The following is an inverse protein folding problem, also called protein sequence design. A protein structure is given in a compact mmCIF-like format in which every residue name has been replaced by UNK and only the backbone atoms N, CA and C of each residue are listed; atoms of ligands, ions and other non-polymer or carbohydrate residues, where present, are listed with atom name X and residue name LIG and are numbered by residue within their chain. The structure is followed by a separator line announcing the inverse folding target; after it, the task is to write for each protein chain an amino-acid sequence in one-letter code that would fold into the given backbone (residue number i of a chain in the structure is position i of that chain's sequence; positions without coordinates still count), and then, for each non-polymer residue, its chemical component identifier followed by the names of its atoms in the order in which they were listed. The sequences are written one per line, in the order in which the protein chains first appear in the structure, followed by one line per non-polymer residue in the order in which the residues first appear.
data_IF_148664837345
#
_entry.id   IF_148664837345
#
_cell.length_a   1.000
_cell.length_b   1.000
_cell.length_c   1.000
_cell.angle_alpha   90.00
_cell.angle_beta   90.00
_cell.angle_gamma   90.00
#
_symmetry.space_group_name_H-M   'P 1'
#
loop_
_entity.id
_entity.type
_entity.pdbx_description
1 polymer ?
#
# COMPACT_ATOMS: atom_id res chain seq x y z
N UNK A 1 49.30 -6.89 -24.19
CA UNK A 1 50.00 -8.43 -24.33
C UNK A 1 49.67 -8.38 -22.56
N UNK A 2 48.93 -9.68 -22.35
CA UNK A 2 48.44 -10.71 -23.32
C UNK A 2 47.89 -11.94 -22.16
N UNK A 3 46.62 -12.29 -22.51
CA UNK A 3 45.95 -13.52 -22.72
C UNK A 3 46.07 -14.25 -21.19
N UNK A 4 44.98 -14.72 -20.95
CA UNK A 4 43.75 -15.82 -20.24
C UNK A 4 44.93 -16.69 -19.64
N UNK A 5 44.43 -17.57 -17.58
CA UNK A 5 43.40 -18.83 -18.33
C UNK A 5 42.86 -18.92 -17.02
N UNK A 6 41.59 -19.39 -16.75
CA UNK A 6 40.85 -20.68 -15.84
C UNK A 6 41.16 -21.50 -16.24
N UNK A 7 41.35 -22.75 -15.43
CA UNK A 7 40.84 -23.99 -15.49
C UNK A 7 39.69 -24.29 -14.53
N UNK A 8 39.03 -25.14 -15.14
CA UNK A 8 37.62 -26.44 -14.29
C UNK A 8 38.58 -27.49 -13.98
N UNK A 9 37.92 -28.08 -13.27
CA UNK A 9 37.99 -29.80 -12.87
C UNK A 9 38.12 -30.26 -11.04
N UNK A 10 36.63 -30.72 -11.05
CA UNK A 10 36.36 -31.81 -11.29
C UNK A 10 37.11 -33.50 -10.70
N UNK A 11 36.78 -33.75 -9.91
CA UNK A 11 36.36 -35.07 -9.43
C UNK A 11 35.31 -35.71 -8.77
N UNK A 12 34.28 -36.53 -9.28
CA UNK A 12 34.20 -37.80 -9.62
C UNK A 12 34.17 -38.72 -8.95
N UNK A 13 32.62 -39.73 -8.29
CA UNK A 13 33.34 -41.34 -8.72
C UNK A 13 32.08 -41.66 -8.31
N UNK A 14 31.25 -42.94 -9.03
CA UNK A 14 31.42 -43.51 -10.10
C UNK A 14 30.17 -44.79 -9.75
N UNK A 15 29.24 -44.92 -11.14
CA UNK A 15 28.80 -45.64 -12.12
C UNK A 15 28.68 -47.19 -11.87
N UNK A 16 27.72 -47.63 -11.81
CA UNK A 16 27.31 -48.43 -12.83
C UNK A 16 25.74 -49.48 -13.22
N UNK A 17 25.55 -49.80 -14.26
CA UNK A 17 25.67 -50.25 -16.08
C UNK A 17 24.42 -50.08 -16.47
N UNK A 18 23.59 -49.95 -17.58
CA UNK A 18 24.23 -50.04 -18.79
C UNK A 18 23.08 -51.64 -19.31
N UNK A 19 22.30 -51.84 -20.14
CA UNK A 19 22.08 -51.31 -21.75
C UNK A 19 20.71 -50.95 -22.45
N UNK A 20 20.25 -50.96 -23.07
CA UNK A 20 20.55 -50.80 -24.81
C UNK A 20 19.20 -49.74 -25.41
N UNK A 21 19.93 -49.29 -26.79
CA UNK A 21 19.68 -48.54 -27.26
C UNK A 21 18.78 -48.94 -28.91
N UNK A 22 18.77 -48.79 -29.65
CA UNK A 22 17.95 -47.28 -30.27
C UNK A 22 16.31 -47.14 -30.85
N UNK A 23 16.22 -45.76 -30.93
CA UNK A 23 16.19 -45.05 -32.10
C UNK A 23 14.63 -43.79 -31.76
N UNK A 24 14.81 -42.62 -32.00
CA UNK A 24 13.74 -41.84 -32.91
C UNK A 24 13.10 -40.63 -31.85
N UNK A 25 14.17 -39.61 -31.88
CA UNK A 25 13.79 -37.84 -32.01
C UNK A 25 11.86 -37.73 -32.67
N UNK A 26 11.64 -36.81 -31.32
CA UNK A 26 10.95 -35.99 -31.12
C UNK A 26 10.97 -35.05 -30.12
N UNK A 27 11.77 -33.70 -30.57
CA UNK A 27 11.80 -32.35 -29.89
C UNK A 27 10.57 -32.16 -29.50
N UNK A 28 10.21 -32.42 -28.38
CA UNK A 28 9.48 -31.49 -27.06
C UNK A 28 10.12 -30.20 -26.94
N UNK A 29 9.28 -29.47 -27.89
CA UNK A 29 8.95 -28.01 -27.47
C UNK A 29 8.86 -27.96 -25.83
N UNK A 30 9.84 -26.54 -25.06
CA UNK A 30 9.78 -26.64 -23.82
C UNK A 30 8.48 -26.91 -23.09
N UNK A 31 8.27 -27.56 -22.18
CA UNK A 31 7.06 -27.37 -21.31
C UNK A 31 6.70 -25.95 -20.74
N UNK A 32 5.66 -25.79 -21.28
CA UNK A 32 5.62 -24.18 -20.53
C UNK A 32 5.23 -24.55 -19.04
N UNK A 33 5.69 -23.67 -18.24
CA UNK A 33 5.53 -23.90 -16.24
C UNK A 33 4.30 -24.46 -15.59
N UNK A 34 4.19 -25.34 -15.68
CA UNK A 34 3.10 -26.16 -14.71
C UNK A 34 3.04 -25.33 -13.59
N UNK A 35 1.96 -24.35 -13.37
CA UNK A 35 1.34 -23.63 -12.48
C UNK A 35 1.20 -24.77 -11.34
N UNK A 36 1.95 -25.28 -10.15
CA UNK A 36 1.31 -26.03 -9.17
C UNK A 36 0.35 -25.42 -8.36
N UNK A 37 -1.00 -25.09 -8.05
CA UNK A 37 -1.67 -24.62 -7.16
C UNK A 37 -1.91 -25.67 -5.95
N UNK A 38 -1.48 -25.21 -4.81
CA UNK A 38 -1.82 -25.71 -3.17
C UNK A 38 -2.75 -24.96 -2.81
N UNK A 39 -3.96 -25.98 -2.53
CA UNK A 39 -5.33 -25.92 -2.66
C UNK A 39 -5.09 -26.43 -0.69
N UNK A 40 -5.58 -26.20 -0.10
CA UNK A 40 -5.96 -26.56 1.26
C UNK A 40 -6.41 -27.94 1.65
N UNK A 41 -5.76 -29.07 2.94
CA UNK A 41 -6.10 -30.46 2.35
C UNK A 41 -7.74 -30.90 2.99
N UNK A 42 -8.49 -29.76 3.17
CA UNK A 42 -9.96 -29.94 3.45
C UNK A 42 -11.13 -29.48 2.09
N UNK A 43 -10.00 -29.14 1.33
CA UNK A 43 -11.33 -28.63 -0.14
C UNK A 43 -10.87 -29.46 -1.26
N UNK A 44 -11.95 -29.35 -2.03
CA UNK A 44 -12.11 -30.14 -3.51
C UNK A 44 -11.72 -29.25 -4.38
N UNK A 45 -9.91 -30.22 -4.97
CA UNK A 45 -9.31 -29.25 -6.07
C UNK A 45 -9.72 -29.29 -7.07
N UNK A 46 -10.57 -30.11 -7.43
CA UNK A 46 -11.74 -29.93 -8.34
C UNK A 46 -12.75 -28.86 -8.81
N UNK A 47 -13.54 -28.44 -7.38
CA UNK A 47 -14.27 -27.31 -7.38
C UNK A 47 -13.44 -26.03 -8.06
N UNK A 48 -14.28 -25.74 -8.89
CA UNK A 48 -14.04 -24.62 -9.78
C UNK A 48 -13.84 -23.27 -9.40
N UNK A 49 -14.77 -22.96 -8.12
CA UNK A 49 -14.87 -21.56 -7.54
C UNK A 49 -13.21 -21.63 -6.40
N UNK A 50 -12.89 -23.01 -5.47
CA UNK A 50 -11.85 -23.32 -4.80
C UNK A 50 -10.65 -22.96 -5.60
N UNK A 51 -10.24 -23.75 -7.31
CA UNK A 51 -9.49 -23.37 -7.75
C UNK A 51 -9.59 -21.65 -8.37
N UNK A 52 -10.20 -21.23 -8.61
CA UNK A 52 -10.74 -19.69 -9.39
C UNK A 52 -9.64 -18.64 -7.92
N UNK A 53 -10.34 -19.07 -6.80
CA UNK A 53 -9.42 -18.19 -5.51
C UNK A 53 -8.16 -18.76 -5.26
N UNK A 54 -7.67 -19.82 -5.62
CA UNK A 54 -6.54 -20.25 -5.46
C UNK A 54 -5.48 -19.46 -6.24
N UNK A 55 -6.09 -19.43 -7.55
CA UNK A 55 -5.34 -18.63 -8.70
C UNK A 55 -5.20 -16.94 -8.17
N UNK A 56 -6.53 -16.49 -7.66
CA UNK A 56 -6.78 -15.23 -6.77
C UNK A 56 -5.71 -14.85 -6.16
N UNK A 57 -5.54 -15.64 -5.47
CA UNK A 57 -4.36 -15.64 -3.88
C UNK A 57 -2.96 -16.09 -4.48
N UNK A 58 -3.09 -16.39 -5.28
CA UNK A 58 -1.69 -16.78 -5.93
C UNK A 58 -1.00 -15.46 -6.73
N UNK A 59 -2.13 -15.25 -7.17
CA UNK A 59 -1.97 -13.39 -7.75
C UNK A 59 -1.45 -12.14 -7.04
N UNK A 60 -2.05 -12.47 -5.89
CA UNK A 60 -2.36 -11.19 -5.23
C UNK A 60 -0.92 -11.44 -4.32
N UNK A 61 -0.44 -13.10 -3.42
CA UNK A 61 0.81 -13.42 -2.90
C UNK A 61 2.15 -13.30 -3.72
N UNK A 62 2.13 -13.23 -5.34
CA UNK A 62 3.24 -12.74 -6.44
C UNK A 62 3.39 -11.55 -6.57
N UNK A 63 4.46 -11.51 -7.53
CA UNK A 63 4.66 -9.56 -7.51
C UNK A 63 4.12 -8.82 -8.32
N UNK A 64 2.57 -9.35 -8.99
CA UNK A 64 1.77 -8.38 -9.86
C UNK A 64 2.47 -7.86 -10.89
N UNK A 65 3.79 -8.54 -11.31
CA UNK A 65 4.47 -7.84 -12.58
C UNK A 65 3.69 -8.40 -13.70
N UNK A 66 2.35 -9.31 -13.77
CA UNK A 66 2.26 -9.90 -15.30
C UNK A 66 0.44 -9.99 -15.16
N UNK A 67 -0.01 -9.79 -16.59
CA UNK A 67 -1.51 -10.06 -16.31
C UNK A 67 -1.94 -11.11 -16.61
N UNK A 68 -1.04 -12.23 -16.99
CA UNK A 68 -1.34 -13.63 -17.62
C UNK A 68 -1.61 -14.42 -16.59
N UNK A 69 -1.95 -14.10 -15.23
CA UNK A 69 -2.62 -15.03 -14.00
C UNK A 69 -4.55 -14.51 -14.30
N UNK A 70 -4.28 -13.56 -14.26
CA UNK A 70 -5.23 -12.43 -14.18
C UNK A 70 -6.32 -12.81 -15.35
N UNK A 71 -5.81 -12.79 -16.95
CA UNK A 71 -6.33 -12.72 -17.99
C UNK A 71 -6.79 -14.56 -17.87
N UNK A 72 -5.81 -15.58 -17.02
CA UNK A 72 -6.77 -16.71 -17.18
C UNK A 72 -8.05 -16.74 -16.15
N UNK A 73 -7.98 -16.16 -14.94
CA UNK A 73 -9.06 -16.03 -13.91
C UNK A 73 -9.87 -15.12 -14.95
N UNK A 74 -10.29 -14.53 -15.58
CA UNK A 74 -10.99 -13.94 -16.35
C UNK A 74 -11.61 -14.88 -17.33
N UNK A 75 -10.84 -15.65 -18.13
CA UNK A 75 -11.22 -16.63 -19.65
C UNK A 75 -12.02 -17.45 -18.69
N UNK A 76 -11.52 -18.00 -17.67
CA UNK A 76 -12.04 -19.25 -16.67
C UNK A 76 -13.36 -18.74 -16.34
N UNK A 77 -13.31 -17.53 -16.06
CA UNK A 77 -15.26 -17.08 -15.24
C UNK A 77 -15.68 -16.89 -16.43
N UNK A 78 -15.49 -15.97 -17.16
CA UNK A 78 -16.43 -16.33 -18.73
C UNK A 78 -17.14 -17.31 -19.34
N UNK A 79 -16.07 -18.56 -19.04
CA UNK A 79 -16.50 -20.11 -19.21
C UNK A 79 -17.37 -20.36 -18.25
N UNK A 80 -17.08 -20.45 -17.60
CA UNK A 80 -18.30 -20.97 -16.40
C UNK A 80 -20.07 -19.96 -16.17
N UNK A 81 -19.31 -19.40 -16.56
CA UNK A 81 -20.68 -18.16 -16.43
C UNK A 81 -21.38 -18.43 -17.59
N UNK A 82 -21.02 -18.57 -18.94
CA UNK A 82 -21.43 -19.15 -20.21
C UNK A 82 -21.86 -20.13 -19.91
N UNK A 83 -21.09 -21.74 -19.39
CA UNK A 83 -21.74 -22.51 -19.02
C UNK A 83 -22.51 -23.21 -18.29
N UNK A 84 -23.05 -22.14 -17.05
CA UNK A 84 -23.89 -22.73 -16.03
C UNK A 84 -24.52 -21.13 -15.23
N UNK A 85 -24.75 -20.34 -16.23
CA UNK A 85 -25.35 -18.88 -15.75
C UNK A 85 -26.15 -18.65 -14.10
N UNK A 86 -26.94 -19.82 -13.66
CA UNK A 86 -27.52 -19.81 -12.80
C UNK A 86 -26.53 -20.12 -11.22
N UNK A 87 -26.42 -21.26 -11.99
CA UNK A 87 -24.88 -21.49 -10.28
C UNK A 87 -23.95 -20.38 -10.19
N UNK A 88 -23.52 -19.54 -11.31
CA UNK A 88 -22.18 -19.06 -11.10
C UNK A 88 -22.90 -17.42 -10.34
N UNK A 89 -23.67 -17.00 -11.59
CA UNK A 89 -24.11 -15.61 -11.11
C UNK A 89 -24.82 -15.50 -9.41
N UNK A 90 -25.05 -16.25 -8.96
CA UNK A 90 -26.13 -16.56 -7.46
C UNK A 90 -24.80 -16.81 -6.68
N UNK A 91 -23.37 -16.58 -7.42
CA UNK A 91 -22.47 -17.29 -6.02
C UNK A 91 -21.49 -16.21 -6.13
N UNK A 92 -21.81 -15.45 -4.28
CA UNK A 92 -20.90 -14.35 -3.92
C UNK A 92 -19.19 -14.62 -4.22
N UNK A 93 -18.57 -15.63 -3.96
CA UNK A 93 -17.27 -15.71 -4.23
C UNK A 93 -16.89 -15.80 -5.48
N UNK A 94 -17.74 -16.37 -6.76
CA UNK A 94 -17.50 -16.14 -8.25
C UNK A 94 -17.13 -15.21 -8.86
N UNK A 95 -18.44 -14.33 -8.18
CA UNK A 95 -18.88 -12.88 -8.79
C UNK A 95 -17.77 -11.83 -8.15
N UNK A 96 -16.96 -12.20 -6.79
CA UNK A 96 -16.26 -11.23 -6.07
C UNK A 96 -14.62 -11.46 -6.85
N UNK A 97 -14.38 -12.81 -6.96
CA UNK A 97 -12.89 -13.50 -7.43
C UNK A 97 -13.16 -12.60 -8.75
N UNK A 98 -13.96 -13.10 -9.55
CA UNK A 98 -14.35 -12.44 -10.84
C UNK A 98 -14.27 -10.09 -11.06
N UNK A 99 -14.85 -10.46 -10.07
CA UNK A 99 -15.02 -8.46 -11.04
C UNK A 99 -13.75 -8.09 -10.39
N UNK A 100 -13.02 -8.70 -9.26
CA UNK A 100 -11.51 -8.16 -8.56
C UNK A 100 -10.42 -8.58 -9.34
N UNK A 101 -10.82 -9.63 -9.99
CA UNK A 101 -9.70 -9.78 -11.46
C UNK A 101 -9.94 -8.74 -12.90
N UNK A 102 -11.02 -8.32 -13.31
CA UNK A 102 -11.34 -7.32 -14.07
C UNK A 102 -10.58 -5.88 -13.75
N UNK A 103 -10.85 -5.29 -12.18
CA UNK A 103 -10.21 -4.41 -11.95
C UNK A 103 -8.64 -4.38 -11.42
N UNK A 104 -8.23 -5.28 -11.28
CA UNK A 104 -6.70 -5.09 -11.36
C UNK A 104 -6.40 -5.54 -12.73
N UNK A 105 -6.93 -6.56 -13.74
CA UNK A 105 -6.92 -6.21 -15.19
C UNK A 105 -6.40 -4.35 -15.94
N UNK A 106 -7.72 -3.75 -15.15
CA UNK A 106 -7.76 -2.22 -15.85
C UNK A 106 -6.77 -1.46 -15.51
N UNK A 107 -5.55 -1.78 -14.50
CA UNK A 107 -4.21 -0.88 -13.96
C UNK A 107 -3.19 -1.46 -15.02
N UNK A 108 -3.40 -2.89 -16.01
CA UNK A 108 -2.50 -2.81 -16.96
C UNK A 108 -2.88 -2.03 -17.97
N UNK A 109 -3.89 -1.39 -17.89
CA UNK A 109 -4.59 -0.33 -19.19
C UNK A 109 -4.90 1.01 -18.94
N UNK A 110 -3.60 1.80 -17.73
CA UNK A 110 -3.72 2.84 -17.36
C UNK A 110 -4.00 4.02 -18.28
N UNK A 111 -2.98 3.85 -19.67
CA UNK A 111 -3.14 4.30 -20.73
C UNK A 111 -3.89 4.37 -21.62
N UNK A 112 -5.26 3.63 -21.04
CA UNK A 112 -6.06 3.48 -22.54
C UNK A 112 -7.37 3.58 -21.98
N UNK A 113 -7.90 4.65 -21.07
CA UNK A 113 -9.38 4.91 -20.46
C UNK A 113 -10.63 3.93 -20.90
N UNK A 114 -10.23 3.78 -22.59
CA UNK A 114 -11.67 3.34 -22.99
C UNK A 114 -11.62 1.57 -22.19
N UNK A 115 -10.53 1.16 -22.63
CA UNK A 115 -10.36 -0.27 -21.92
C UNK A 115 -10.24 -0.11 -20.57
N UNK A 116 -9.87 0.54 -20.05
CA UNK A 116 -9.42 0.56 -18.24
C UNK A 116 -11.24 0.94 -17.89
N UNK A 117 -12.11 1.99 -18.59
CA UNK A 117 -13.56 1.99 -18.20
C UNK A 117 -14.24 0.79 -18.62
N UNK A 118 -13.92 -0.01 -19.65
CA UNK A 118 -14.50 -1.26 -19.66
C UNK A 118 -14.49 -2.29 -19.27
N UNK A 119 -13.25 -2.95 -18.49
CA UNK A 119 -13.13 -3.31 -16.91
C UNK A 119 -13.55 -3.62 -16.34
N UNK A 120 -13.46 -1.76 -15.23
CA UNK A 120 -14.24 -1.24 -14.58
C UNK A 120 -15.93 -1.54 -14.57
N UNK A 121 -16.20 -1.42 -15.83
CA UNK A 121 -17.78 -1.23 -16.03
C UNK A 121 -18.17 -2.48 -15.96
N UNK A 122 -17.35 -3.49 -16.17
CA UNK A 122 -18.02 -5.12 -16.71
C UNK A 122 -17.70 -5.58 -14.99
N UNK A 123 -16.73 -5.06 -14.39
CA UNK A 123 -16.57 -5.64 -13.06
C UNK A 123 -18.12 -5.40 -12.31
N UNK A 124 -18.24 -3.84 -12.08
CA UNK A 124 -19.70 -3.45 -11.43
C UNK A 124 -20.96 -4.22 -12.22
N UNK A 125 -21.02 -4.51 -13.29
CA UNK A 125 -22.24 -4.58 -13.98
C UNK A 125 -22.16 -6.22 -13.55
N UNK A 126 -21.32 -7.15 -13.00
CA UNK A 126 -21.14 -8.76 -12.69
C UNK A 126 -21.51 -8.43 -11.43
N UNK A 127 -21.19 -7.38 -10.60
CA UNK A 127 -22.04 -7.51 -9.47
C UNK A 127 -23.19 -6.66 -9.14
N UNK A 128 -23.79 -6.25 -10.23
CA UNK A 128 -25.00 -5.89 -9.76
C UNK A 128 -25.84 -6.65 -10.52
N UNK A 129 -25.72 -8.02 -11.12
CA UNK A 129 -26.45 -9.16 -11.70
C UNK A 129 -27.82 -9.03 -10.88
N UNK A 130 -28.75 -9.17 -11.65
CA UNK A 130 -29.78 -9.29 -10.81
C UNK A 130 -30.12 -10.71 -10.24
N UNK A 131 -29.63 -11.78 -10.31
CA UNK A 131 -28.82 -13.51 -10.14
C UNK A 131 -28.12 -13.23 -7.97
N UNK A 132 -27.49 -11.91 -8.46
CA UNK A 132 -26.86 -11.83 -7.21
C UNK A 132 -27.59 -10.60 -5.98
N UNK A 133 -29.04 -10.70 -6.12
CA UNK A 133 -29.80 -9.89 -5.23
C UNK A 133 -29.82 -10.15 -3.93
N UNK A 134 -30.01 -11.42 -4.05
CA UNK A 134 -30.21 -12.08 -2.64
C UNK A 134 -28.64 -11.90 -1.83
N UNK A 135 -27.90 -11.68 -2.27
CA UNK A 135 -26.01 -12.25 -2.19
C UNK A 135 -25.75 -10.53 -1.76
N UNK A 136 -26.22 -9.50 -2.16
CA UNK A 136 -25.45 -7.72 -1.97
C UNK A 136 -25.14 -7.63 -0.68
N UNK A 137 -25.68 -8.21 0.32
CA UNK A 137 -25.42 -7.86 1.82
C UNK A 137 -23.86 -9.08 2.12
N UNK A 138 -23.55 -9.76 0.89
CA UNK A 138 -22.37 -10.70 1.34
C UNK A 138 -21.12 -9.87 1.26
N UNK A 139 -20.29 -9.97 2.47
CA UNK A 139 -19.55 -9.20 2.63
C UNK A 139 -17.92 -8.93 1.35
N UNK A 140 -17.88 -10.11 0.90
CA UNK A 140 -17.32 -9.83 -0.25
C UNK A 140 -17.62 -9.56 -1.48
N UNK A 141 -18.53 -9.33 -2.23
CA UNK A 141 -18.91 -8.24 -2.68
C UNK A 141 -19.20 -7.37 -2.81
N UNK A 142 -19.20 -7.07 -1.32
CA UNK A 142 -19.14 -5.32 -0.73
C UNK A 142 -17.59 -5.16 -0.79
N UNK A 143 -16.72 -5.61 -0.16
CA UNK A 143 -15.42 -5.86 -0.48
C UNK A 143 -14.74 -5.64 -2.44
N UNK A 144 -15.82 -6.19 -3.04
CA UNK A 144 -15.31 -6.38 -4.52
C UNK A 144 -15.58 -5.03 -5.02
N UNK A 145 -17.02 -4.21 -4.60
CA UNK A 145 -17.56 -3.27 -5.16
C UNK A 145 -16.88 -1.80 -4.50
N UNK A 146 -16.21 -2.30 -2.98
CA UNK A 146 -15.64 -1.05 -2.54
C UNK A 146 -14.11 -0.69 -3.15
N UNK A 147 -13.53 -1.76 -3.45
CA UNK A 147 -11.94 -1.82 -4.06
C UNK A 147 -12.03 -1.42 -5.59
N UNK A 148 -13.24 -1.82 -6.34
CA UNK A 148 -13.32 -1.38 -7.54
C UNK A 148 -14.05 0.31 -7.48
N UNK A 149 -14.75 0.95 -6.74
CA UNK A 149 -15.35 2.20 -6.47
C UNK A 149 -13.60 3.09 -6.36
N UNK A 150 -13.00 2.65 -5.13
CA UNK A 150 -11.56 3.84 -4.45
C UNK A 150 -10.93 3.51 -5.88
N UNK A 151 -10.71 2.29 -6.82
CA UNK A 151 -9.44 2.18 -6.91
C UNK A 151 -10.03 3.27 -8.43
N UNK A 152 -11.32 3.49 -8.93
CA UNK A 152 -11.54 4.30 -10.15
C UNK A 152 -11.55 5.50 -10.00
N UNK A 153 -11.72 6.05 -8.30
CA UNK A 153 -11.58 7.33 -7.77
C UNK A 153 -10.11 7.91 -8.41
N UNK A 154 -9.12 6.96 -7.77
CA UNK A 154 -7.83 7.09 -8.07
C UNK A 154 -7.06 7.30 -9.54
N UNK A 155 -7.73 6.40 -10.12
CA UNK A 155 -7.31 6.25 -11.53
C UNK A 155 -7.76 7.40 -12.22
N UNK A 156 -8.99 7.94 -12.35
CA UNK A 156 -9.75 8.93 -13.07
C UNK A 156 -11.01 9.56 -12.55
N UNK A 157 -11.09 9.69 -10.90
CA UNK A 157 -11.92 10.67 -10.48
C UNK A 157 -12.02 12.12 -9.86
N UNK A 158 -10.28 12.12 -9.18
CA UNK A 158 -9.71 13.38 -9.27
C UNK A 158 -9.23 14.46 -10.29
N UNK A 159 -9.64 14.02 -11.44
CA UNK A 159 -8.86 14.71 -12.47
C UNK A 159 -10.32 15.47 -13.55
N UNK A 160 -11.66 14.71 -13.00
CA UNK A 160 -12.56 14.79 -13.70
C UNK A 160 -13.04 16.55 -13.37
N UNK A 161 -13.65 17.15 -14.54
CA UNK A 161 -14.23 19.12 -14.04
C UNK A 161 -15.32 18.91 -13.14
N UNK A 162 -15.87 20.29 -12.66
CA UNK A 162 -16.80 20.57 -11.96
C UNK A 162 -18.07 20.27 -12.04
N UNK A 163 -18.82 19.21 -13.15
CA UNK A 163 -20.16 18.86 -12.87
C UNK A 163 -19.85 17.16 -12.55
N UNK A 164 -18.88 16.34 -12.37
CA UNK A 164 -18.65 15.08 -11.93
C UNK A 164 -18.14 15.48 -10.42
N UNK A 165 -18.06 16.13 -9.86
CA UNK A 165 -17.68 16.80 -8.57
C UNK A 165 -18.58 15.80 -7.59
N UNK A 166 -20.06 16.00 -7.37
CA UNK A 166 -20.38 15.68 -6.64
C UNK A 166 -21.16 13.97 -6.97
N UNK A 167 -20.93 13.87 -7.80
CA UNK A 167 -20.56 11.86 -8.71
C UNK A 167 -19.23 11.34 -7.64
N UNK A 168 -18.01 11.79 -7.53
CA UNK A 168 -16.65 11.73 -6.69
C UNK A 168 -17.16 11.23 -5.60
N UNK A 169 -17.87 12.33 -4.71
CA UNK A 169 -18.06 12.35 -3.19
C UNK A 169 -18.56 11.14 -2.47
N UNK A 170 -19.85 11.11 -3.40
CA UNK A 170 -20.95 10.06 -3.35
C UNK A 170 -20.44 8.60 -4.01
N UNK A 171 -19.80 8.25 -4.42
CA UNK A 171 -18.88 7.63 -4.30
C UNK A 171 -18.21 6.93 -3.86
N UNK A 172 -17.02 7.66 -2.85
CA UNK A 172 -16.13 7.56 -1.87
C UNK A 172 -17.23 7.05 -0.55
N UNK A 173 -18.33 7.92 -0.57
CA UNK A 173 -19.20 7.34 0.20
C UNK A 173 -19.73 6.04 0.21
N UNK A 174 -20.28 6.56 -0.67
CA UNK A 174 -20.86 4.58 -0.85
C UNK A 174 -20.28 3.96 -0.76
N UNK A 175 -18.92 3.65 -1.48
CA UNK A 175 -18.15 2.63 -0.92
C UNK A 175 -17.39 2.56 0.43
N UNK A 176 -17.30 3.33 1.15
CA UNK A 176 -16.97 3.42 2.76
C UNK A 176 -18.17 2.74 3.16
N UNK A 177 -19.70 3.32 3.07
CA UNK A 177 -20.56 2.83 3.47
C UNK A 177 -20.60 1.46 3.66
N UNK A 178 -20.80 0.78 2.08
CA UNK A 178 -20.98 -0.32 2.02
C UNK A 178 -19.97 -1.22 2.72
N UNK A 179 -18.07 -0.91 2.65
CA UNK A 179 -17.12 -1.46 2.62
C UNK A 179 -17.56 -2.50 3.90
N UNK A 180 -17.05 -3.94 4.12
CA UNK A 180 -16.65 -4.45 5.32
C UNK A 180 -15.69 -5.64 5.56
N UNK A 181 -14.84 -5.13 6.48
CA UNK A 181 -13.74 -6.46 6.83
C UNK A 181 -14.63 -7.67 6.74
N UNK A 182 -14.33 -8.81 5.69
CA UNK A 182 -14.53 -10.49 5.77
C UNK A 182 -13.95 -11.08 6.98
N UNK A 183 -14.81 -12.10 7.45
CA UNK A 183 -14.05 -13.48 8.42
C UNK A 183 -13.42 -14.01 7.65
N UNK A 184 -13.57 -14.31 6.26
CA UNK A 184 -12.61 -14.72 5.17
C UNK A 184 -11.29 -15.24 5.31
N UNK A 185 -10.88 -15.68 5.98
CA UNK A 185 -9.46 -15.64 5.92
C UNK A 185 -8.52 -15.31 4.48
N UNK A 186 -9.02 -16.07 3.42
CA UNK A 186 -8.38 -15.83 2.29
C UNK A 186 -8.64 -14.83 1.32
N UNK A 187 -9.69 -13.91 2.38
CA UNK A 187 -9.95 -12.46 1.58
C UNK A 187 -9.04 -11.60 2.80
N UNK A 188 -8.32 -11.68 3.49
CA UNK A 188 -8.16 -10.57 4.34
C UNK A 188 -6.56 -9.91 3.78
N UNK A 189 -6.15 -10.66 2.63
CA UNK A 189 -5.25 -9.83 2.38
C UNK A 189 -5.76 -8.84 1.25
N UNK A 190 -7.05 -8.96 0.49
CA UNK A 190 -7.96 -8.42 -0.41
C UNK A 190 -8.27 -7.31 0.68
N UNK A 191 -8.58 -7.56 1.22
CA UNK A 191 -9.39 -6.52 2.49
C UNK A 191 -8.78 -5.00 3.00
N UNK A 192 -6.73 -5.80 3.20
CA UNK A 192 -5.89 -5.24 3.57
C UNK A 192 -5.56 -4.19 2.31
N UNK A 193 -5.74 -4.42 1.41
CA UNK A 193 -5.17 -3.55 -0.14
C UNK A 193 -6.21 -2.43 -0.50
N UNK A 194 -7.83 -3.19 -0.09
CA UNK A 194 -8.81 -2.38 -0.56
C UNK A 194 -8.88 -1.16 0.49
N UNK A 195 -8.11 -1.23 1.62
CA UNK A 195 -8.21 0.07 2.96
C UNK A 195 -6.56 0.71 2.42
N UNK A 196 -5.86 0.06 2.10
CA UNK A 196 -4.20 0.72 1.39
C UNK A 196 -5.03 2.06 0.30
N UNK A 197 -5.51 1.62 -0.74
CA UNK A 197 -6.10 1.79 -1.82
C UNK A 197 -7.44 2.94 -1.40
N UNK A 198 -7.96 3.17 -0.65
CA UNK A 198 -8.51 3.87 0.44
C UNK A 198 -7.92 4.93 1.17
N UNK A 199 -6.41 4.83 1.53
CA UNK A 199 -5.64 6.07 1.99
C UNK A 199 -5.15 6.33 1.05
N UNK A 200 -4.55 5.46 0.16
CA UNK A 200 -3.85 5.98 -1.11
C UNK A 200 -4.79 7.15 -1.25
N UNK A 201 -5.83 7.18 -1.43
CA UNK A 201 -6.82 8.40 -2.22
C UNK A 201 -6.72 8.88 -1.34
N UNK A 202 -6.83 8.70 -0.01
CA UNK A 202 -7.26 9.75 1.27
C UNK A 202 -5.93 10.88 1.24
N UNK A 203 -4.40 9.93 1.00
CA UNK A 203 -3.23 11.02 0.60
C UNK A 203 -3.29 11.68 -0.53
N UNK A 204 -3.92 11.37 -1.57
CA UNK A 204 -4.10 11.74 -2.72
C UNK A 204 -4.93 13.26 -2.51
N UNK A 205 -6.00 13.17 -2.15
CA UNK A 205 -6.76 14.73 -1.32
C UNK A 205 -6.47 15.10 -0.68
N UNK A 206 -5.37 14.70 0.08
CA UNK A 206 -4.83 15.66 1.23
C UNK A 206 -3.81 16.47 0.80
N UNK A 207 -3.19 15.83 -0.44
CA UNK A 207 -1.54 16.66 -0.92
C UNK A 207 -2.57 17.47 -2.19
N UNK A 208 -3.93 17.27 -2.51
CA UNK A 208 -3.80 17.96 -4.03
C UNK A 208 -3.92 19.78 -3.90
N UNK A 209 -3.14 19.97 -5.29
CA UNK A 209 -2.90 21.08 -5.11
C UNK A 209 -1.69 22.25 -4.07
N UNK A 210 -1.25 20.78 -3.57
CA UNK A 210 0.38 20.83 -2.71
C UNK A 210 1.08 21.17 -4.10
N UNK A 211 2.31 21.92 -4.10
CA UNK A 211 3.23 21.80 -5.36
C UNK A 211 3.78 20.70 -4.74
N UNK A 212 4.66 19.18 -5.57
CA UNK A 212 5.48 18.35 -5.56
C UNK A 212 6.68 18.95 -4.99
N UNK A 213 6.92 18.83 -3.71
CA UNK A 213 8.49 18.90 -3.42
C UNK A 213 8.90 18.07 -4.09
N UNK A 214 9.92 18.43 -5.26
CA UNK A 214 10.85 17.75 -6.03
C UNK A 214 11.84 17.43 -4.84
N UNK A 215 12.12 15.72 -4.55
CA UNK A 215 13.19 15.81 -3.21
C UNK A 215 14.42 16.21 -3.54
N UNK A 216 15.25 16.87 -2.99
CA UNK A 216 16.54 17.51 -3.46
C UNK A 216 17.60 16.59 -3.76
N UNK A 217 16.85 15.19 -4.16
CA UNK A 217 18.22 14.01 -4.25
C UNK A 217 17.11 12.99 -4.68
N UNK A 218 17.10 13.51 -6.14
CA UNK A 218 17.45 12.34 -7.32
C UNK A 218 18.94 12.98 -8.07
N UNK A 219 20.05 12.42 -7.52
CA UNK A 219 21.26 12.32 -7.94
C UNK A 219 20.74 11.86 -9.27
N UNK A 220 20.65 12.86 -10.75
CA UNK A 220 20.48 12.68 -12.16
C UNK A 220 22.17 12.58 -12.59
N UNK A 221 22.22 11.35 -12.22
CA UNK A 221 23.60 11.16 -12.76
C UNK A 221 23.17 10.38 -14.41
N UNK A 222 23.32 11.78 -15.02
CA UNK A 222 23.36 11.63 -16.61
C UNK A 222 24.83 12.04 -16.90
N UNK A 223 25.92 11.40 -17.08
CA UNK A 223 26.71 11.18 -18.07
C UNK A 223 26.39 11.47 -19.14
N UNK A 224 26.35 13.27 -19.17
CA UNK A 224 26.10 13.64 -20.66
C UNK A 224 26.96 14.93 -20.69
N UNK A 225 28.42 14.90 -21.00
CA UNK A 225 29.20 15.39 -21.68
C UNK A 225 28.95 16.62 -22.92
N UNK A 226 28.33 17.26 -22.38
CA UNK A 226 28.13 18.84 -23.15
C UNK A 226 28.46 19.92 -22.31
N UNK A 227 29.90 20.11 -22.76
CA UNK A 227 30.24 21.76 -22.62
C UNK A 227 29.22 22.84 -23.09
N UNK A 228 28.72 23.50 -22.35
CA UNK A 228 28.07 24.83 -22.89
C UNK A 228 27.85 26.16 -21.21
N UNK A 229 29.24 26.65 -21.16
CA UNK A 229 28.75 28.23 -20.64
C UNK A 229 28.26 28.47 -19.67
N UNK A 230 29.45 28.64 -18.35
CA UNK A 230 29.24 29.64 -17.21
C UNK A 230 28.36 30.85 -17.66
N UNK A 231 27.40 30.99 -16.71
CA UNK A 231 26.51 32.18 -16.75
C UNK A 231 25.99 32.37 -14.97
N UNK A 232 27.01 32.73 -14.27
CA UNK A 232 26.31 33.52 -13.24
C UNK A 232 24.46 33.37 -12.70
N UNK A 233 25.02 33.49 -10.74
CA UNK A 233 24.81 33.94 -9.94
C UNK A 233 22.60 34.29 -10.16
N UNK A 234 21.75 33.73 -9.94
CA UNK A 234 20.58 34.44 -8.89
C UNK A 234 19.95 32.55 -8.70
N UNK A 235 20.50 32.85 -7.31
CA UNK A 235 19.33 32.01 -6.13
C UNK A 235 17.92 32.42 -6.60
N UNK A 236 17.23 32.04 -7.61
CA UNK A 236 15.49 32.38 -7.23
C UNK A 236 15.36 31.03 -6.98
N UNK A 237 14.75 30.84 -5.64
CA UNK A 237 13.68 30.18 -4.91
C UNK A 237 12.21 30.04 -6.30
N UNK A 238 12.34 29.21 -6.85
CA UNK A 238 10.87 29.02 -7.65
C UNK A 238 9.82 28.92 -6.53
N UNK A 239 9.22 30.05 -6.53
CA UNK A 239 7.80 30.47 -5.50
C UNK A 239 7.11 29.16 -6.42
N UNK A 240 6.77 27.85 -6.09
CA UNK A 240 6.02 26.92 -6.98
C UNK A 240 4.54 27.67 -6.41
N UNK A 241 4.06 27.65 -6.73
CA UNK A 241 2.57 29.09 -6.88
C UNK A 241 1.72 27.78 -6.31
N UNK A 242 1.31 27.76 -4.58
CA UNK A 242 -0.06 26.61 -4.34
C UNK A 242 -1.00 27.44 -5.04
N UNK A 243 -1.85 25.93 -6.00
CA UNK A 243 -2.72 25.85 -6.81
C UNK A 243 -4.26 26.28 -5.65
N UNK A 244 -4.88 27.15 -5.56
CA UNK A 244 -6.06 27.42 -4.78
C UNK A 244 -7.28 26.60 -5.17
N UNK A 245 -7.43 25.27 -4.40
CA UNK A 245 -8.30 24.61 -4.58
C UNK A 245 -9.80 25.55 -4.90
N UNK A 246 -10.20 25.47 -5.94
CA UNK A 246 -12.28 25.95 -5.80
C UNK A 246 -12.51 24.85 -4.91
N UNK A 247 -13.73 25.93 -4.00
CA UNK A 247 -14.19 25.19 -3.31
C UNK A 247 -15.49 24.22 -3.65
N UNK A 248 -15.45 24.54 -4.81
CA UNK A 248 -16.66 23.69 -5.86
C UNK A 248 -15.89 22.79 -5.88
N UNK A 249 -14.42 22.01 -5.72
CA UNK A 249 -13.95 20.94 -6.12
C UNK A 249 -14.07 19.58 -5.31
N UNK A 250 -14.67 18.50 -5.84
CA UNK A 250 -15.20 17.31 -5.05
C UNK A 250 -14.31 16.85 -3.92
N UNK A 251 -12.35 17.22 -4.27
CA UNK A 251 -11.58 17.40 -3.32
C UNK A 251 -11.51 18.21 -2.49
N UNK A 252 -12.07 19.12 -2.40
CA UNK A 252 -12.89 20.17 -1.37
C UNK A 252 -13.22 19.66 -0.34
N UNK A 253 -14.44 19.11 -0.42
CA UNK A 253 -15.62 18.77 0.18
C UNK A 253 -15.01 17.39 0.51
N UNK A 254 -13.81 16.41 0.34
CA UNK A 254 -13.56 15.27 1.30
C UNK A 254 -12.24 15.75 1.73
N UNK A 255 -11.69 16.69 1.53
CA UNK A 255 -10.43 17.45 2.57
C UNK A 255 -11.10 17.96 3.76
N UNK A 256 -12.72 18.40 3.78
CA UNK A 256 -12.63 18.96 4.89
C UNK A 256 -13.31 18.14 6.20
N UNK A 257 -13.74 16.86 5.68
CA UNK A 257 -13.92 15.71 6.31
C UNK A 257 -13.05 14.48 6.39
N UNK A 258 -11.85 14.58 5.67
CA UNK A 258 -10.56 14.36 5.92
C UNK A 258 -9.89 13.08 7.34
N UNK A 259 -10.17 13.75 8.31
CA UNK A 259 -9.74 13.46 9.97
C UNK A 259 -10.40 12.43 9.96
N UNK A 260 -12.46 12.52 9.40
CA UNK A 260 -13.06 11.64 10.11
C UNK A 260 -13.07 10.07 9.10
N UNK A 261 -12.61 10.39 7.38
CA UNK A 261 -12.37 9.37 6.78
C UNK A 261 -10.91 8.56 7.09
N UNK A 262 -9.77 9.29 7.60
CA UNK A 262 -8.43 8.44 7.78
C UNK A 262 -9.06 7.79 9.31
N UNK A 263 -9.60 8.32 10.18
CA UNK A 263 -10.18 7.49 11.40
C UNK A 263 -10.65 6.82 11.36
N UNK A 264 -11.73 6.51 10.11
CA UNK A 264 -12.37 4.94 9.78
C UNK A 264 -11.76 4.18 8.91
N UNK A 265 -10.87 4.35 8.26
CA UNK A 265 -9.88 3.69 7.83
C UNK A 265 -8.87 2.73 8.93
N UNK A 266 -8.69 3.83 9.55
CA UNK A 266 -7.25 3.30 10.74
C UNK A 266 -8.61 2.26 11.55
N UNK A 267 -9.85 2.20 12.08
CA UNK A 267 -10.92 1.61 12.64
C UNK A 267 -10.85 0.37 11.77
N UNK A 268 -10.96 0.30 10.34
CA UNK A 268 -11.45 -1.00 9.94
C UNK A 268 -9.94 -1.21 9.83
N UNK A 269 -9.12 -1.26 9.56
CA UNK A 269 -7.58 -1.89 9.99
C UNK A 269 -7.43 -2.45 11.23
N UNK A 270 -7.50 -1.68 12.52
CA UNK A 270 -7.87 -2.58 13.55
C UNK A 270 -9.25 -3.64 13.72
N UNK A 271 -9.91 -3.43 13.13
CA UNK A 271 -10.96 -4.41 12.90
C UNK A 271 -9.98 -5.83 11.97
N UNK A 272 -9.39 -5.25 11.20
CA UNK A 272 -8.67 -6.56 10.38
C UNK A 272 -7.75 -7.20 11.00
N UNK A 273 -6.64 -6.21 11.79
CA UNK A 273 -5.78 -7.08 12.46
C UNK A 273 -5.96 -7.77 13.56
N UNK A 274 -7.40 -7.72 14.23
CA UNK A 274 -7.89 -8.81 14.82
C UNK A 274 -8.36 -10.29 14.43
N UNK A 275 -8.92 -9.77 13.11
CA UNK A 275 -9.01 -10.90 12.59
C UNK A 275 -8.00 -12.14 11.60
N UNK A 276 -6.78 -11.18 11.51
CA UNK A 276 -5.78 -12.15 10.88
C UNK A 276 -5.65 -13.11 12.26
N UNK A 277 -4.86 -14.13 11.43
CA UNK A 277 -3.99 -14.86 12.44
C UNK A 277 -2.53 -15.08 11.95
N UNK A 278 -1.87 -15.10 13.00
CA UNK A 278 -0.27 -15.28 12.67
C UNK A 278 -0.22 -16.77 12.57
N UNK A 279 -0.93 -17.79 12.47
CA UNK A 279 -0.44 -19.19 12.27
C UNK A 279 -0.43 -19.39 10.58
N UNK A 280 -1.16 -18.32 9.55
CA UNK A 280 -1.69 -18.31 8.37
C UNK A 280 0.03 -18.23 7.74
N UNK A 281 -0.18 -18.84 6.59
CA UNK A 281 1.48 -18.78 6.42
C UNK A 281 1.79 -17.03 6.29
N UNK A 282 1.28 -16.53 5.39
CA UNK A 282 0.99 -14.66 5.62
C UNK A 282 0.70 -13.80 6.23
N UNK A 283 0.22 -14.21 7.87
CA UNK A 283 -0.17 -13.77 8.75
C UNK A 283 0.83 -12.66 9.30
N UNK A 284 1.88 -13.22 9.84
CA UNK A 284 2.99 -12.46 9.98
C UNK A 284 3.30 -11.44 9.31
N UNK A 285 3.10 -11.59 7.61
CA UNK A 285 3.43 -10.37 7.16
C UNK A 285 2.70 -9.27 6.75
N UNK A 286 1.43 -9.85 6.59
CA UNK A 286 0.46 -9.08 6.48
C UNK A 286 -0.57 -8.25 7.68
N UNK A 287 -0.04 -8.90 9.20
CA UNK A 287 -0.25 -7.96 10.12
C UNK A 287 1.15 -7.07 10.36
N UNK A 288 2.55 -7.28 9.83
CA UNK A 288 2.84 -6.45 10.23
C UNK A 288 2.49 -5.61 9.26
N UNK A 289 2.28 -5.48 7.85
CA UNK A 289 1.92 -3.99 7.24
C UNK A 289 0.61 -3.36 8.09
N UNK A 290 -0.24 -4.40 8.28
CA UNK A 290 -1.56 -3.68 8.84
C UNK A 290 -1.06 -2.86 10.03
N UNK A 291 -0.53 -3.00 11.08
CA UNK A 291 0.15 -2.25 12.12
C UNK A 291 1.07 -1.02 12.00
N UNK A 292 1.67 -1.42 10.74
CA UNK A 292 2.69 -0.31 9.84
C UNK A 292 1.46 0.83 9.90
N UNK A 293 0.52 0.27 9.01
CA UNK A 293 -0.05 1.41 8.28
C UNK A 293 -1.17 2.23 9.53
N UNK A 294 -1.99 1.47 10.30
CA UNK A 294 -2.04 1.93 11.89
C UNK A 294 -1.47 2.86 12.26
N UNK A 295 -0.04 2.72 12.64
CA UNK A 295 0.73 3.30 13.15
C UNK A 295 1.05 5.27 12.20
N UNK A 296 1.23 4.62 11.29
CA UNK A 296 1.52 6.10 9.81
C UNK A 296 0.45 7.45 9.60
N UNK A 297 -1.11 6.06 9.89
CA UNK A 297 -2.56 7.02 10.44
C UNK A 297 -2.25 8.05 11.92
N UNK A 298 -1.74 7.29 13.00
CA UNK A 298 -2.39 7.77 14.00
C UNK A 298 -0.65 9.21 14.42
N UNK A 299 0.34 8.71 13.90
CA UNK A 299 1.72 10.14 12.84
C UNK A 299 0.73 11.22 12.61
N UNK A 300 -0.12 10.77 11.58
CA UNK A 300 -0.51 11.99 10.65
C UNK A 300 -1.80 12.73 11.47
N UNK A 301 -2.19 12.24 12.39
CA UNK A 301 -3.27 12.77 13.22
C UNK A 301 -2.10 13.64 14.02
N UNK A 302 -1.39 13.70 15.02
CA UNK A 302 -0.10 13.99 15.30
C UNK A 302 0.02 15.25 15.16
N UNK A 303 0.82 14.80 13.81
CA UNK A 303 1.53 15.99 13.18
C UNK A 303 0.73 17.32 13.38
N UNK A 304 -0.36 17.37 13.07
CA UNK A 304 -0.70 18.86 13.24
C UNK A 304 -0.54 19.72 14.99
N UNK A 305 -0.92 18.99 15.86
CA UNK A 305 -1.33 19.22 17.21
C UNK A 305 0.67 19.22 17.51
N UNK A 306 1.85 18.32 16.84
CA UNK A 306 2.85 18.59 17.05
C UNK A 306 3.52 19.53 16.48
N UNK A 307 3.33 19.76 15.54
CA UNK A 307 3.90 21.15 14.50
C UNK A 307 3.59 22.54 15.64
N UNK A 308 2.21 22.64 16.04
CA UNK A 308 1.63 23.65 16.63
C UNK A 308 1.78 23.64 17.62
N UNK A 309 2.56 22.44 18.79
CA UNK A 309 2.99 22.72 20.01
C UNK A 309 4.33 23.52 19.91
N UNK A 310 5.29 22.59 18.60
CA UNK A 310 6.60 22.84 18.61
C UNK A 310 6.88 24.57 18.25
N UNK A 311 6.03 25.20 17.49
CA UNK A 311 5.98 26.53 17.54
C UNK A 311 5.30 27.13 18.10
N UNK A 312 4.42 27.02 18.90
CA UNK A 312 4.18 28.07 20.80
C UNK A 312 5.02 27.48 21.60
N UNK A 313 5.79 26.43 21.54
CA UNK A 313 6.99 26.35 22.84
C UNK A 313 8.11 26.84 21.86
N UNK A 314 8.85 27.12 20.80
CA UNK A 314 9.98 27.32 20.40
C UNK A 314 10.22 28.07 19.75
N UNK A 315 9.34 28.84 18.78
CA UNK A 315 9.55 29.98 17.60
C UNK A 315 9.43 31.12 18.67
N UNK A 316 10.35 32.39 19.05
CA UNK A 316 10.50 33.52 19.29
C UNK A 316 9.79 34.17 18.56
N UNK A 317 8.64 34.50 18.01
CA UNK A 317 7.38 35.33 17.12
C UNK A 317 6.90 35.93 18.55
N UNK A 318 7.34 36.90 18.71
CA UNK A 318 6.59 38.09 19.40
C UNK A 318 5.45 38.13 19.85
N UNK A 319 4.38 37.35 18.71
CA UNK A 319 2.82 37.62 18.69
C UNK A 319 1.97 36.26 19.08
N UNK A 320 2.96 35.23 19.58
CA UNK A 320 2.76 34.37 20.07
C UNK A 320 2.65 34.15 21.50
N UNK A 321 3.22 35.20 22.40
CA UNK A 321 2.86 35.20 23.91
C UNK A 321 2.25 35.21 24.63
N UNK A 322 0.91 35.52 23.97
CA UNK A 322 -0.08 35.25 24.80
C UNK A 322 -1.15 33.85 24.29
N UNK A 323 -0.27 32.59 24.16
CA UNK A 323 -1.23 31.83 24.07
C UNK A 323 -1.08 30.93 25.72
N UNK A 324 -2.24 30.78 25.76
CA UNK A 324 -2.89 29.79 26.79
C UNK A 324 -1.75 28.80 27.04
N UNK A 325 -1.68 28.77 28.18
CA UNK A 325 -0.17 27.46 29.15
C UNK A 325 -1.23 26.57 29.05
N UNK A 326 -2.16 26.31 28.89
CA UNK A 326 -3.63 25.60 29.67
C UNK A 326 -3.74 24.73 28.04
N UNK A 327 -3.80 25.53 26.89
CA UNK A 327 -4.23 25.31 25.64
C UNK A 327 -3.03 24.80 25.10
N UNK A 328 -2.02 25.18 25.15
CA UNK A 328 -0.27 24.35 24.59
C UNK A 328 -0.23 23.21 25.30
N UNK A 329 -0.45 23.03 26.71
CA UNK A 329 -0.13 21.57 27.46
C UNK A 329 -1.49 20.57 26.85
N UNK A 330 -2.33 20.95 26.76
CA UNK A 330 -3.47 20.07 25.69
C UNK A 330 -3.39 19.91 24.68
N UNK A 331 -2.24 20.44 23.67
CA UNK A 331 -1.98 19.71 22.45
C UNK A 331 -0.74 18.96 22.59
N UNK A 332 0.25 19.41 23.07
CA UNK A 332 1.62 18.10 23.80
C UNK A 332 0.70 17.37 24.28
N UNK A 333 -0.37 16.73 25.41
CA UNK A 333 -0.92 15.84 25.62
C UNK A 333 -1.52 14.86 24.57
N UNK A 334 -2.23 15.87 23.75
CA UNK A 334 -2.53 15.04 22.90
C UNK A 334 -2.39 13.94 21.46
N UNK A 335 -0.95 15.18 21.54
CA UNK A 335 0.20 14.37 20.45
C UNK A 335 0.88 13.69 20.85
N UNK A 336 1.49 13.31 22.04
CA UNK A 336 1.85 12.60 23.22
C UNK A 336 1.00 11.65 22.47
N UNK A 337 -0.04 11.60 23.09
CA UNK A 337 -1.42 9.89 23.20
C UNK A 337 -1.20 9.20 21.49
N UNK A 338 -1.21 10.41 20.86
CA UNK A 338 -1.18 9.58 19.30
C UNK A 338 0.18 9.14 18.76
N UNK A 339 1.62 9.82 19.20
CA UNK A 339 2.59 9.55 19.12
C UNK A 339 2.85 7.98 20.08
N UNK A 340 2.53 8.26 21.16
CA UNK A 340 2.94 6.69 21.77
C UNK A 340 1.86 5.35 20.81
N UNK A 341 0.47 5.72 20.76
CA UNK A 341 -0.03 4.76 19.78
C UNK A 341 0.63 4.43 18.95
N UNK A 342 1.54 5.20 18.19
CA UNK A 342 1.90 4.84 17.12
C UNK A 342 3.00 4.04 16.93
N UNK A 343 3.95 4.49 17.85
CA UNK A 343 5.11 3.69 18.38
C UNK A 343 4.23 2.24 18.64
N UNK A 344 3.53 2.02 19.59
CA UNK A 344 3.02 1.00 19.84
C UNK A 344 2.45 -0.07 18.52
N UNK A 345 2.00 0.47 18.03
CA UNK A 345 1.83 -0.63 16.45
C UNK A 345 3.25 -0.18 15.78
N UNK A 346 4.47 0.39 15.58
CA UNK A 346 5.61 0.09 15.12
C UNK A 346 6.26 -0.74 15.66
N UNK A 347 5.91 -1.40 16.88
CA UNK A 347 6.85 -1.88 17.47
C UNK A 347 5.88 -3.47 16.99
N UNK A 348 4.72 -3.54 17.01
CA UNK A 348 4.08 -4.60 16.36
C UNK A 348 4.03 -4.55 14.56
N UNK A 349 4.72 -3.62 14.00
CA UNK A 349 5.02 -4.00 12.79
C UNK A 349 6.92 -4.27 12.37
N UNK A 350 7.66 -4.27 13.24
CA UNK A 350 8.69 -4.79 13.20
C UNK A 350 9.26 -5.97 12.64
N UNK A 351 10.00 -6.04 11.48
CA UNK A 351 10.25 -6.90 10.68
C UNK A 351 11.87 -6.90 10.93
N UNK A 352 12.45 -8.11 11.68
CA UNK A 352 13.78 -8.34 11.70
C UNK A 352 14.92 -8.59 10.43
N UNK A 353 14.34 -8.57 9.28
CA UNK A 353 14.55 -8.85 7.60
C UNK A 353 14.62 -7.15 6.68
N UNK A 354 13.86 -6.10 7.76
CA UNK A 354 13.63 -5.02 6.93
C UNK A 354 14.20 -4.07 7.84
N UNK A 355 15.12 -3.46 7.77
CA UNK A 355 16.25 -2.41 8.49
C UNK A 355 15.34 -1.13 8.41
N UNK A 356 14.50 -1.46 7.54
CA UNK A 356 13.61 -0.04 7.23
C UNK A 356 12.38 0.21 8.25
N UNK A 357 11.89 -0.88 8.76
CA UNK A 357 10.99 -0.84 10.30
C UNK A 357 11.72 -0.40 11.15
N UNK A 358 13.30 -0.41 11.26
CA UNK A 358 13.55 -0.12 12.48
C UNK A 358 13.89 1.86 12.32
N UNK A 359 14.16 2.18 10.99
CA UNK A 359 14.01 4.07 11.50
C UNK A 359 12.89 4.09 11.41
N UNK A 360 11.79 3.81 10.70
CA UNK A 360 10.32 4.01 10.92
C UNK A 360 10.07 4.33 12.48
N UNK A 361 10.67 2.91 13.25
CA UNK A 361 10.05 3.20 14.66
C UNK A 361 11.09 4.39 15.30
N UNK A 362 12.32 4.53 15.01
CA UNK A 362 13.46 5.45 15.73
C UNK A 362 13.04 6.60 15.24
N UNK A 363 12.48 7.15 13.82
CA UNK A 363 11.99 8.73 13.98
C UNK A 363 10.54 9.05 14.75
N UNK A 364 9.75 8.02 14.82
CA UNK A 364 8.62 7.95 15.96
C UNK A 364 9.18 8.58 17.63
N UNK A 365 9.79 7.75 17.48
CA UNK A 365 11.03 8.35 19.35
C UNK A 365 11.13 9.40 18.87
N UNK A 366 12.40 9.93 17.72
CA UNK A 366 12.39 11.28 17.58
C UNK A 366 11.12 12.36 17.81
N UNK A 367 9.83 11.96 17.59
CA UNK A 367 8.94 12.51 17.36
C UNK A 367 8.34 12.88 18.82
N UNK A 368 8.41 11.62 19.86
CA UNK A 368 8.08 11.63 20.77
C UNK A 368 8.83 12.42 22.23
N UNK A 369 10.36 12.33 21.35
CA UNK A 369 11.48 13.19 22.16
C UNK A 369 11.14 14.51 22.13
N UNK A 370 10.65 15.24 20.91
CA UNK A 370 10.19 16.09 20.75
C UNK A 370 9.31 16.47 21.41
N UNK A 371 8.36 16.29 21.75
CA UNK A 371 6.72 16.60 22.45
C UNK A 371 7.71 16.56 24.35
N UNK A 372 8.62 16.13 24.82
CA UNK A 372 8.94 16.09 25.90
C UNK A 372 9.27 17.22 26.56
N UNK A 373 9.26 17.38 27.89
CA UNK A 373 10.22 18.64 28.18
C UNK A 373 11.92 18.94 28.02
N UNK A 374 12.11 20.10 27.70
CA UNK A 374 13.46 19.91 27.07
C UNK A 374 14.83 19.38 28.31
N UNK A 375 15.21 19.16 28.09
CA UNK A 375 16.58 18.19 28.50
C UNK A 375 15.71 17.41 29.99
N UNK A 376 14.40 16.77 29.60
CA UNK A 376 14.10 16.03 30.77
C UNK A 376 14.94 14.74 30.25
N UNK A 377 14.64 13.83 31.15
CA UNK A 377 15.38 12.46 31.66
C UNK A 377 14.44 11.27 30.80
N UNK A 378 13.31 11.77 30.16
CA UNK A 378 12.33 10.94 29.21
C UNK A 378 12.54 11.31 27.61
N UNK A 379 13.08 12.58 27.27
CA UNK A 379 13.92 13.04 26.47
C UNK A 379 14.89 12.19 25.87
N UNK A 380 15.54 12.48 27.01
CA UNK A 380 17.20 11.66 26.61
C UNK A 380 16.65 9.91 26.33
N UNK A 381 15.93 9.45 27.03
CA UNK A 381 15.96 8.03 27.32
C UNK A 381 14.94 8.08 25.83
N UNK A 382 14.01 8.63 25.51
CA UNK A 382 13.61 8.62 24.15
C UNK A 382 14.86 8.46 23.16
N UNK A 383 15.14 9.41 22.69
CA UNK A 383 16.28 9.67 21.72
C UNK A 383 17.21 8.75 21.52
N UNK A 384 17.96 7.69 23.06
CA UNK A 384 18.47 7.03 22.69
C UNK A 384 18.48 5.99 22.52
N UNK A 385 17.27 5.68 22.50
CA UNK A 385 16.45 4.68 22.11
C UNK A 385 16.14 4.78 20.55
N UNK A 386 16.07 5.91 19.90
CA UNK A 386 15.90 6.24 18.44
C UNK A 386 17.18 5.96 17.89
N UNK A 387 18.22 6.75 18.92
CA UNK A 387 19.93 6.75 17.87
C UNK A 387 20.24 4.88 17.92
N UNK A 388 19.65 4.23 18.87
CA UNK A 388 20.09 2.68 19.19
C UNK A 388 19.16 1.55 18.13
N UNK A 389 18.28 2.43 17.27
CA UNK A 389 17.86 1.42 16.15
C UNK A 389 18.50 2.17 14.95
N UNK A 390 18.62 2.97 14.78
CA UNK A 390 19.25 4.55 13.64
C UNK A 390 20.60 3.33 13.36
N UNK A 391 21.49 3.35 14.51
CA UNK A 391 22.80 2.50 14.63
C UNK A 391 22.64 0.78 14.12
N UNK A 392 21.61 0.25 14.41
CA UNK A 392 21.47 -0.99 14.50
C UNK A 392 20.51 -1.20 12.71
N UNK A 393 19.78 -0.10 12.01
CA UNK A 393 19.30 0.05 10.79
C UNK A 393 20.79 0.10 9.81
N UNK A 394 21.33 1.42 10.41
CA UNK A 394 22.54 1.57 9.32
C UNK A 394 23.62 0.41 9.24
N UNK A 395 23.87 -0.51 10.03
CA UNK A 395 24.82 -1.57 9.92
C UNK A 395 23.88 -2.25 9.16
N UNK A 396 23.06 -3.01 9.35
CA UNK A 396 21.96 -3.79 8.62
C UNK A 396 21.60 -3.27 7.33
N UNK A 397 21.77 -2.47 7.01
CA UNK A 397 21.48 -1.70 5.66
C UNK A 397 23.03 -0.88 4.93
N UNK A 398 23.78 -1.62 5.35
CA UNK A 398 25.05 -1.12 4.75
C UNK A 398 25.61 0.06 4.51
N UNK A 399 25.02 1.22 5.74
CA UNK A 399 25.42 2.72 5.53
C UNK A 399 24.34 3.77 4.94
N UNK A 400 23.25 2.41 4.55
CA UNK A 400 22.25 3.76 4.14
C UNK A 400 21.55 4.78 4.58
N UNK A 401 21.68 4.60 5.86
CA UNK A 401 20.69 5.60 6.64
C UNK A 401 21.72 6.26 7.59
N UNK A 402 22.72 6.61 7.29
CA UNK A 402 24.18 7.45 7.69
C UNK A 402 23.46 8.83 8.25
N UNK A 403 23.07 9.52 7.48
CA UNK A 403 22.56 11.11 7.06
C UNK A 403 22.01 10.86 8.34
N UNK A 404 20.40 10.08 8.29
CA UNK A 404 20.17 10.55 8.90
C UNK A 404 20.22 9.98 10.91
N UNK A 405 20.71 8.97 10.64
CA UNK A 405 21.73 9.11 12.42
C UNK A 405 23.03 10.27 12.69
N UNK A 406 23.36 11.06 11.74
CA UNK A 406 24.35 12.16 11.91
C UNK A 406 23.17 12.95 11.89
N UNK A 407 21.98 13.69 11.59
CA UNK A 407 21.14 14.60 11.18
C UNK A 407 20.68 14.71 13.46
N UNK A 408 20.71 13.36 13.60
CA UNK A 408 20.16 13.08 14.97
C UNK A 408 21.17 13.24 16.04
N UNK A 409 22.64 12.93 15.82
CA UNK A 409 23.38 12.79 16.96
C UNK A 409 24.35 14.55 16.69
N UNK A 410 23.82 15.42 16.06
CA UNK A 410 24.39 16.81 15.68
C UNK A 410 25.63 16.85 14.77
#
# INVERSE_FOLDING_TARGET
MGKRSRPVGLSKNKKKAKTNAPAEDKSEAPAAPQLTLLVAEDEDPEDEIVQLRTLWNTYLQGGKDSDTLLNGIVNESDSLLSNDREKYAANSEFLAVFALALSELAMFCADDAERMEKYMGTAMELLDLPEARDAREDPLLKLARSKIVFQRILLNGLQQEESAAEDVVAQFMGARESFSVTDHAPYHLSTFETLNLAHDLLEVVENYGKPFAVPDNEEVDSDNDSEAEENGADDAAVAVEMVSLDKSSPVHKLKQELPAHMAWCRDQLALLDNRVSKEQAEGPKLKNNINRLIGELYLREADPLSTKFLSLQYNDDEDDADADAAAVNQLRKDALALTDKAISHFIAAEDPEDPATWVQLAESYIDLGNLQDNESVEQEATYTKAEKLLRKANVAAHNKYEDVLNNLLG
#
